data_IF_505190432831
#
_entry.id   IF_505190432831
#
_cell.length_a   1.000
_cell.length_b   1.000
_cell.length_c   1.000
_cell.angle_alpha   90.00
_cell.angle_beta   90.00
_cell.angle_gamma   90.00
#
_symmetry.space_group_name_H-M   'P 1'
#
loop_
_entity.id
_entity.type
_entity.pdbx_description
1 polymer ?
#
# COMPACT_ATOMS: atom_id res chain seq x y z
N UNK A 1 -4.02 5.43 -6.11
CA UNK A 1 -3.04 5.48 -4.51
C UNK A 1 -1.72 5.00 -4.84
N UNK A 2 -0.65 6.10 -4.41
CA UNK A 2 0.70 5.65 -4.57
C UNK A 2 1.36 4.95 -3.43
N UNK A 3 2.24 3.92 -3.90
CA UNK A 3 3.10 2.39 -3.16
C UNK A 3 3.86 3.90 -1.96
N UNK A 4 3.98 4.26 -0.93
CA UNK A 4 5.13 4.56 -0.25
C UNK A 4 5.52 3.02 0.62
N UNK A 5 7.00 3.49 0.95
CA UNK A 5 8.04 2.59 1.57
C UNK A 5 8.54 2.93 2.56
N UNK A 6 8.25 2.58 3.76
CA UNK A 6 8.93 2.98 4.91
C UNK A 6 10.14 3.58 5.32
N UNK A 7 10.35 4.59 5.90
CA UNK A 7 12.18 4.46 6.30
C UNK A 7 12.31 3.82 7.37
N UNK A 8 11.64 2.91 8.09
CA UNK A 8 11.88 1.94 8.94
C UNK A 8 12.43 0.16 8.30
N UNK A 9 12.67 0.37 6.79
CA UNK A 9 12.73 -0.67 5.95
C UNK A 9 14.34 -0.85 6.16
N UNK A 10 14.79 -2.47 6.48
CA UNK A 10 16.27 -2.18 6.43
C UNK A 10 17.28 -2.32 5.21
N UNK A 11 16.20 -2.26 3.94
CA UNK A 11 17.12 -2.84 2.83
C UNK A 11 15.98 -1.69 1.44
N UNK A 12 15.85 -0.38 1.72
CA UNK A 12 14.87 -0.07 0.88
C UNK A 12 14.67 -0.47 -0.99
N UNK A 13 16.20 -0.71 -1.43
CA UNK A 13 16.49 -0.73 -2.66
C UNK A 13 15.80 -2.09 -3.25
N UNK A 14 16.10 -3.35 -2.32
CA UNK A 14 15.38 -4.15 -2.53
C UNK A 14 14.37 -4.38 -2.62
N UNK A 15 13.15 -3.62 -1.33
CA UNK A 15 11.64 -3.55 -1.60
C UNK A 15 10.93 -2.47 -2.79
N UNK A 16 12.18 -1.60 -3.28
CA UNK A 16 11.61 -1.00 -4.42
C UNK A 16 11.12 -2.38 -5.63
N UNK A 17 12.34 -3.10 -5.83
CA UNK A 17 11.97 -3.77 -6.78
C UNK A 17 10.89 -5.05 -6.80
N UNK A 18 10.28 -4.97 -5.22
CA UNK A 18 9.24 -5.55 -5.55
C UNK A 18 7.75 -4.88 -5.78
N UNK A 19 7.67 -3.66 -5.60
CA UNK A 19 6.74 -2.83 -5.76
C UNK A 19 6.55 -2.77 -7.49
N UNK A 20 5.57 -2.91 -7.89
CA UNK A 20 5.23 -2.36 -9.47
C UNK A 20 5.75 -1.78 -10.12
N UNK A 21 5.73 -1.52 -11.48
CA UNK A 21 6.48 -0.41 -12.03
C UNK A 21 6.04 0.31 -11.89
N UNK A 22 4.85 0.89 -11.94
CA UNK A 22 3.84 2.10 -11.78
C UNK A 22 3.61 2.74 -10.62
N UNK A 23 4.52 2.06 -9.75
CA UNK A 23 4.21 3.02 -7.79
C UNK A 23 2.89 3.00 -7.46
N UNK A 24 1.96 2.03 -7.85
CA UNK A 24 0.41 2.94 -7.84
C UNK A 24 -0.17 1.26 -7.25
N UNK A 25 -0.88 1.44 -6.10
CA UNK A 25 -1.74 -0.11 -5.98
C UNK A 25 -2.54 -0.17 -6.99
N UNK A 26 -2.84 -1.69 -7.28
CA UNK A 26 -3.35 -2.22 -8.47
C UNK A 26 -4.77 -2.62 -7.99
N UNK A 27 -6.06 -2.06 -8.17
CA UNK A 27 -7.71 -2.03 -7.69
C UNK A 27 -8.08 -3.35 -8.31
N UNK A 28 -8.65 -4.16 -7.13
CA UNK A 28 -9.38 -4.84 -8.47
C UNK A 28 -10.70 -4.64 -9.04
N UNK A 29 -10.95 -5.04 -10.43
CA UNK A 29 -11.96 -4.77 -11.45
C UNK A 29 -13.15 -4.94 -10.62
N UNK A 30 -13.70 -6.04 -10.04
CA UNK A 30 -14.97 -6.09 -9.61
C UNK A 30 -14.88 -5.47 -8.40
N UNK A 31 -16.21 -4.31 -7.57
CA UNK A 31 -16.77 -3.75 -6.54
C UNK A 31 -16.57 -4.22 -5.55
N UNK A 32 -17.31 -5.90 -5.78
CA UNK A 32 -17.15 -6.53 -4.71
C UNK A 32 -15.79 -7.54 -4.11
N UNK A 33 -14.73 -7.36 -4.51
CA UNK A 33 -13.37 -7.71 -4.22
C UNK A 33 -13.00 -6.52 -3.72
N UNK A 34 -13.15 -5.16 -3.67
CA UNK A 34 -12.56 -4.00 -3.09
C UNK A 34 -12.92 -3.70 -2.13
N UNK A 35 -11.82 -3.63 -1.23
CA UNK A 35 -11.98 -3.67 0.13
C UNK A 35 -12.87 -2.26 0.15
N UNK A 36 -13.38 -2.53 1.53
CA UNK A 36 -14.55 -1.16 1.89
C UNK A 36 -13.62 -0.71 2.18
N UNK A 37 -14.51 0.89 1.93
CA UNK A 37 -13.80 2.64 2.23
C UNK A 37 -13.23 2.61 4.03
N UNK A 38 -14.10 2.42 4.71
CA UNK A 38 -13.74 2.65 6.46
C UNK A 38 -12.82 1.80 6.68
N UNK A 39 -12.22 0.31 5.87
CA UNK A 39 -11.07 -0.32 5.99
C UNK A 39 -9.74 0.43 5.31
N UNK A 40 -9.64 0.86 4.06
CA UNK A 40 -8.86 1.83 3.50
C UNK A 40 -8.77 3.51 4.51
N UNK A 41 -9.80 3.67 5.01
CA UNK A 41 -9.35 4.87 5.92
C UNK A 41 -8.69 4.84 7.43
N UNK A 42 -9.12 3.34 8.09
CA UNK A 42 -8.52 3.44 9.25
C UNK A 42 -6.50 2.78 9.08
N UNK A 43 -6.48 2.24 7.93
CA UNK A 43 -5.18 1.75 7.00
C UNK A 43 -4.83 3.16 7.38
N UNK A 44 -5.17 4.29 7.01
CA UNK A 44 -4.06 5.13 6.38
C UNK A 44 -3.84 6.34 7.89
N UNK A 45 -5.19 6.05 8.41
CA UNK A 45 -4.69 6.50 10.26
C UNK A 45 -4.02 5.77 10.57
N UNK A 46 -3.79 4.71 10.44
CA UNK A 46 -3.15 3.85 11.28
C UNK A 46 -1.65 3.08 10.53
N UNK A 47 -1.43 3.77 9.76
CA UNK A 47 -0.02 3.24 8.80
C UNK A 47 1.20 2.68 9.50
N UNK A 48 1.62 3.41 10.53
CA UNK A 48 2.16 2.97 11.71
C UNK A 48 2.03 2.71 12.89
N UNK A 49 1.63 1.28 13.04
CA UNK A 49 1.63 0.36 14.50
C UNK A 49 2.43 0.90 15.20
N UNK A 50 2.09 1.70 16.50
CA UNK A 50 3.28 1.63 17.99
C UNK A 50 4.40 0.79 17.73
#
# INVERSE_FOLDING_TARGET
MDIFVSRKVNDPDSIQLLINKTGRTIVPQRLFERPHPHFLRWHRDSCFKH
#
